data_IF_888996425887
#
_entry.id   IF_888996425887
#
_cell.length_a   1.000
_cell.length_b   1.000
_cell.length_c   1.000
_cell.angle_alpha   90.00
_cell.angle_beta   90.00
_cell.angle_gamma   90.00
#
_symmetry.space_group_name_H-M   'P 1'
#
loop_
_entity.id
_entity.type
_entity.pdbx_description
1 polymer ?
#
# COMPACT_ATOMS: atom_id res chain seq x y z
N UNK A 1 -38.58 -6.20 4.32
CA UNK A 1 -38.68 -4.66 4.78
C UNK A 1 -39.04 -4.88 5.79
N UNK A 2 -38.22 -3.81 6.90
CA UNK A 2 -38.70 -3.95 8.44
C UNK A 2 -40.10 -3.61 8.90
N UNK A 3 -40.93 -4.57 9.49
CA UNK A 3 -42.44 -4.32 9.76
C UNK A 3 -42.61 -2.98 10.91
N UNK A 4 -43.18 -1.97 10.69
CA UNK A 4 -43.23 -0.58 10.94
C UNK A 4 -43.83 -0.58 12.67
N UNK A 5 -44.01 -1.65 12.84
CA UNK A 5 -44.51 -2.24 14.24
C UNK A 5 -43.69 -2.23 14.92
N UNK A 6 -42.59 -2.58 14.36
CA UNK A 6 -40.68 -3.04 15.23
C UNK A 6 -40.04 -1.35 15.88
N UNK A 7 -40.88 -0.07 15.20
CA UNK A 7 -40.33 1.02 15.84
C UNK A 7 -39.01 1.16 15.22
N UNK A 8 -38.17 0.56 14.25
CA UNK A 8 -36.94 1.01 14.16
C UNK A 8 -37.09 1.10 12.45
N UNK A 9 -35.88 2.20 12.30
CA UNK A 9 -35.73 2.64 10.46
C UNK A 9 -34.96 2.29 10.24
N UNK A 10 -35.51 2.13 8.66
CA UNK A 10 -34.09 1.91 7.55
C UNK A 10 -32.86 2.43 7.90
N UNK A 11 -31.60 1.40 7.77
CA UNK A 11 -30.39 2.68 8.09
C UNK A 11 -29.84 2.61 9.23
N UNK A 12 -30.82 2.13 10.82
CA UNK A 12 -30.10 2.79 11.66
C UNK A 12 -29.88 1.61 12.83
N UNK A 13 -29.38 1.65 13.62
CA UNK A 13 -28.11 0.58 14.50
C UNK A 13 -29.05 0.48 15.86
N UNK A 14 -29.66 -0.52 15.98
CA UNK A 14 -29.79 -0.86 17.44
C UNK A 14 -29.21 -1.84 17.94
N UNK A 15 -28.75 -1.60 19.54
CA UNK A 15 -28.53 -2.72 20.41
C UNK A 15 -29.43 -2.83 21.13
N UNK A 16 -29.32 -4.33 22.12
CA UNK A 16 -30.36 -4.82 23.10
C UNK A 16 -29.44 -4.34 24.14
N UNK A 17 -30.22 -4.02 25.23
CA UNK A 17 -29.95 -3.59 26.66
C UNK A 17 -29.35 -4.54 26.82
N UNK A 18 -28.62 -5.49 27.44
CA UNK A 18 -28.10 -6.55 28.30
C UNK A 18 -28.66 -6.39 29.75
N UNK A 19 -29.17 -7.09 30.59
CA UNK A 19 -29.65 -7.71 31.83
C UNK A 19 -28.56 -8.60 32.27
N UNK A 20 -28.31 -8.60 33.57
CA UNK A 20 -27.31 -9.47 34.24
C UNK A 20 -28.28 -11.15 34.28
N UNK A 21 -29.49 -10.81 34.30
CA UNK A 21 -29.99 -12.12 33.69
C UNK A 21 -30.58 -13.07 32.41
N UNK A 22 -29.94 -11.91 31.45
CA UNK A 22 -30.58 -13.07 30.04
C UNK A 22 -29.64 -12.52 29.40
N UNK A 23 -30.24 -13.83 27.99
CA UNK A 23 -29.10 -14.07 27.13
C UNK A 23 -28.49 -13.37 26.57
N UNK A 24 -27.01 -12.87 26.73
CA UNK A 24 -26.42 -11.94 26.14
C UNK A 24 -26.25 -11.90 24.62
N UNK A 25 -27.20 -10.73 24.14
CA UNK A 25 -27.19 -10.50 23.03
C UNK A 25 -25.48 -9.16 23.07
N UNK A 26 -24.83 -9.39 22.70
CA UNK A 26 -23.73 -8.64 22.25
C UNK A 26 -23.78 -7.86 20.80
N UNK A 27 -24.92 -8.00 20.31
CA UNK A 27 -24.94 -7.55 18.83
C UNK A 27 -25.72 -6.11 18.70
N UNK A 28 -26.43 -6.40 17.17
CA UNK A 28 -27.07 -5.03 16.88
C UNK A 28 -27.79 -5.22 15.80
N UNK A 29 -28.67 -5.08 15.45
CA UNK A 29 -29.64 -5.02 14.31
C UNK A 29 -29.57 -3.42 13.36
N UNK A 30 -29.43 -4.48 12.57
CA UNK A 30 -29.43 -3.35 11.21
C UNK A 30 -30.37 -3.98 9.81
N UNK A 31 -31.23 -2.59 9.09
CA UNK A 31 -32.11 -3.17 8.62
C UNK A 31 -33.00 -4.78 8.62
N UNK A 32 -33.13 -4.43 10.23
CA UNK A 32 -33.68 -5.77 10.34
C UNK A 32 -32.98 -7.29 10.58
N UNK A 33 -31.82 -7.07 10.34
CA UNK A 33 -31.21 -8.04 10.12
C UNK A 33 -29.75 -8.29 11.84
N UNK A 34 -29.81 -9.17 12.28
CA UNK A 34 -29.06 -9.15 13.68
C UNK A 34 -27.67 -9.63 13.46
N UNK A 35 -26.52 -8.55 14.37
CA UNK A 35 -24.88 -9.61 13.63
C UNK A 35 -24.10 -9.02 15.34
N UNK A 36 -23.19 -10.05 15.43
CA UNK A 36 -22.70 -9.91 16.81
C UNK A 36 -21.83 -9.29 17.09
N UNK A 37 -21.21 -8.33 16.32
CA UNK A 37 -20.11 -7.21 16.21
C UNK A 37 -20.28 -6.73 14.58
N UNK A 38 -19.21 -6.03 14.80
CA UNK A 38 -19.38 -4.62 13.38
C UNK A 38 -17.97 -5.27 12.30
N UNK A 39 -17.54 -6.10 12.63
CA UNK A 39 -16.39 -7.25 11.74
C UNK A 39 -16.79 -8.26 11.40
N UNK A 40 -18.47 -8.68 11.72
CA UNK A 40 -18.92 -10.01 11.08
C UNK A 40 -19.90 -9.40 10.37
N UNK A 41 -19.68 -9.90 8.97
CA UNK A 41 -19.96 -9.69 7.55
C UNK A 41 -21.12 -10.89 7.61
N UNK A 42 -21.57 -11.84 8.68
CA UNK A 42 -22.35 -12.82 8.61
C UNK A 42 -23.72 -12.20 9.48
N UNK A 43 -25.15 -12.18 9.03
CA UNK A 43 -26.07 -11.80 9.48
C UNK A 43 -26.19 -13.33 10.43
N UNK A 44 -26.14 -13.23 12.09
CA UNK A 44 -26.65 -15.13 12.58
C UNK A 44 -28.49 -14.21 13.69
N UNK A 45 -29.19 -13.37 12.87
CA UNK A 45 -30.54 -13.42 13.67
C UNK A 45 -31.31 -12.33 12.56
N UNK A 46 -32.55 -12.72 12.25
CA UNK A 46 -33.52 -11.78 11.54
C UNK A 46 -34.88 -11.43 11.80
N UNK A 47 -35.17 -10.34 11.40
CA UNK A 47 -37.15 -9.79 11.88
C UNK A 47 -37.92 -10.50 10.28
N UNK A 48 -38.44 -11.17 10.81
CA UNK A 48 -39.77 -11.93 9.89
C UNK A 48 -41.25 -11.11 10.67
N UNK A 49 -41.53 -9.73 9.97
CA UNK A 49 -42.60 -9.26 10.55
C UNK A 49 -42.15 -8.71 12.05
N UNK A 50 -42.58 -8.95 13.44
CA UNK A 50 -42.51 -8.59 14.35
C UNK A 50 -41.40 -9.98 14.91
N UNK A 51 -41.47 -10.71 14.55
CA UNK A 51 -40.82 -12.36 15.17
C UNK A 51 -39.10 -11.85 15.09
N UNK A 52 -38.66 -12.34 15.64
CA UNK A 52 -37.06 -12.39 15.96
C UNK A 52 -36.98 -13.77 15.68
N UNK A 53 -36.22 -13.83 14.58
CA UNK A 53 -35.31 -15.23 14.45
C UNK A 53 -33.84 -15.42 14.42
N UNK A 54 -33.02 -16.32 15.55
CA UNK A 54 -31.96 -16.06 15.94
C UNK A 54 -31.18 -17.35 15.83
N UNK A 55 -30.23 -17.85 14.61
CA UNK A 55 -29.78 -18.87 14.41
C UNK A 55 -28.15 -19.11 14.76
N UNK A 56 -27.89 -18.56 16.05
CA UNK A 56 -26.56 -19.19 16.58
C UNK A 56 -26.89 -20.33 17.06
N UNK A 57 -25.58 -21.24 17.00
CA UNK A 57 -25.47 -22.48 17.32
C UNK A 57 -24.97 -22.55 18.67
N UNK A 58 -25.19 -23.66 19.36
CA UNK A 58 -24.42 -23.80 21.07
C UNK A 58 -23.01 -24.83 21.03
N UNK A 59 -22.30 -24.35 22.04
CA UNK A 59 -21.06 -25.82 21.73
C UNK A 59 -21.05 -26.77 21.42
N UNK A 60 -22.04 -27.52 21.44
CA UNK A 60 -23.02 -28.88 21.40
C UNK A 60 -23.64 -28.22 19.60
N UNK A 61 -23.75 -27.48 19.05
CA UNK A 61 -24.15 -27.68 17.67
C UNK A 61 -25.72 -27.62 17.58
N UNK A 62 -26.61 -27.47 18.54
CA UNK A 62 -27.73 -27.01 18.79
C UNK A 62 -27.93 -25.89 18.85
N UNK A 63 -29.45 -25.02 18.12
CA UNK A 63 -29.77 -23.90 17.99
C UNK A 63 -29.66 -23.24 19.34
N UNK A 64 -29.46 -22.11 19.89
CA UNK A 64 -29.42 -21.51 21.32
C UNK A 64 -30.76 -21.17 21.67
N UNK A 65 -32.04 -21.00 20.21
CA UNK A 65 -33.15 -21.65 20.88
C UNK A 65 -33.90 -22.28 20.27
N UNK A 66 -35.04 -23.40 20.93
CA UNK A 66 -35.06 -24.82 20.21
C UNK A 66 -35.83 -24.57 19.17
N UNK A 67 -36.38 -23.43 18.33
CA UNK A 67 -37.39 -23.21 17.33
C UNK A 67 -36.70 -21.80 16.45
N UNK A 68 -35.22 -21.64 16.53
CA UNK A 68 -35.11 -20.46 16.54
C UNK A 68 -35.81 -19.44 16.45
N UNK A 69 -36.41 -19.10 17.29
CA UNK A 69 -37.87 -17.86 17.77
C UNK A 69 -36.95 -17.76 19.08
N UNK A 70 -36.31 -16.54 18.69
CA UNK A 70 -36.53 -15.69 19.98
C UNK A 70 -37.05 -14.67 20.97
N UNK A 71 -37.52 -14.47 20.19
CA UNK A 71 -38.90 -13.78 20.76
C UNK A 71 -39.32 -12.74 19.50
N UNK A 72 -40.32 -11.95 20.29
CA UNK A 72 -41.40 -11.01 19.57
C UNK A 72 -40.87 -9.41 19.45
N UNK A 73 -40.55 -8.30 18.24
CA UNK A 73 -39.99 -7.10 18.60
C UNK A 73 -41.04 -6.17 18.26
N UNK A 74 -41.61 -5.20 19.19
CA UNK A 74 -42.52 -3.96 19.16
C UNK A 74 -42.23 -2.94 19.82
N UNK A 75 -41.96 -1.85 18.96
CA UNK A 75 -41.78 -0.43 19.78
C UNK A 75 -40.58 -0.09 20.32
N UNK A 76 -39.42 -0.82 19.40
CA UNK A 76 -38.38 -1.21 20.04
C UNK A 76 -38.29 -1.84 21.43
N UNK A 77 -39.27 -2.82 21.45
CA UNK A 77 -38.96 -3.81 23.00
C UNK A 77 -39.00 -5.20 22.37
N UNK A 78 -37.56 -5.94 22.46
CA UNK A 78 -37.55 -7.10 22.27
C UNK A 78 -38.23 -8.56 23.25
N UNK A 79 -39.31 -8.94 23.42
CA UNK A 79 -40.11 -9.73 24.38
C UNK A 79 -39.29 -10.97 23.96
N UNK A 80 -38.60 -11.54 24.77
CA UNK A 80 -38.04 -13.38 24.46
C UNK A 80 -39.21 -13.95 24.94
N UNK A 81 -39.45 -15.46 24.50
CA UNK A 81 -40.00 -16.29 24.08
C UNK A 81 -40.10 -17.05 26.18
N UNK A 82 -39.33 -16.60 26.74
CA UNK A 82 -39.56 -16.49 28.47
C UNK A 82 -40.38 -15.53 29.12
N UNK A 83 -40.50 -14.71 28.21
CA UNK A 83 -41.14 -13.22 28.55
C UNK A 83 -40.30 -12.23 29.60
N UNK A 84 -39.17 -12.64 28.91
CA UNK A 84 -37.97 -11.40 29.20
C UNK A 84 -37.90 -10.28 28.32
N UNK A 85 -38.02 -8.86 29.01
CA UNK A 85 -38.39 -7.61 27.96
C UNK A 85 -37.25 -6.86 28.06
N UNK A 86 -36.51 -6.88 26.50
CA UNK A 86 -35.27 -6.25 26.84
C UNK A 86 -35.26 -4.81 25.62
N UNK A 87 -35.13 -3.66 26.08
CA UNK A 87 -35.12 -2.59 25.35
C UNK A 87 -33.67 -2.28 24.04
N UNK A 88 -34.37 -1.80 22.98
CA UNK A 88 -33.63 -1.87 21.96
C UNK A 88 -33.69 -0.39 22.17
N UNK A 89 -32.09 0.26 21.58
CA UNK A 89 -31.94 1.86 21.70
C UNK A 89 -30.84 2.16 20.39
N UNK A 90 -31.32 2.96 19.55
CA UNK A 90 -30.51 3.03 18.65
C UNK A 90 -29.18 3.39 19.13
N UNK A 91 -28.57 3.12 18.81
CA UNK A 91 -27.12 2.88 18.55
C UNK A 91 -26.70 3.81 17.50
N UNK A 92 -26.04 5.16 18.08
CA UNK A 92 -25.56 6.79 17.21
C UNK A 92 -24.44 5.52 16.05
N UNK A 93 -24.79 5.29 15.45
CA UNK A 93 -23.49 5.33 13.91
C UNK A 93 -22.43 6.34 14.29
N UNK A 94 -21.72 5.87 14.81
CA UNK A 94 -20.63 7.12 14.97
C UNK A 94 -19.75 7.50 13.48
N UNK A 95 -20.79 8.37 12.81
CA UNK A 95 -20.49 9.18 11.65
C UNK A 95 -20.42 9.95 12.20
N UNK A 96 -18.62 10.85 12.36
CA UNK A 96 -18.53 11.73 13.38
C UNK A 96 -19.41 13.04 12.38
N UNK A 97 -20.21 13.51 13.18
CA UNK A 97 -20.95 14.70 13.11
C UNK A 97 -20.31 16.06 13.48
N UNK A 98 -19.84 17.30 13.20
CA UNK A 98 -19.18 18.05 13.29
C UNK A 98 -19.25 18.70 14.51
N UNK A 99 -18.10 18.53 15.38
CA UNK A 99 -17.61 19.26 16.14
C UNK A 99 -17.75 20.64 15.76
N UNK A 100 -18.11 21.51 16.56
CA UNK A 100 -17.96 23.04 16.15
C UNK A 100 -16.48 23.25 16.88
N UNK A 101 -15.71 23.30 15.94
CA UNK A 101 -14.65 23.65 15.88
C UNK A 101 -13.71 22.37 15.89
N UNK A 102 -12.97 21.91 14.98
CA UNK A 102 -12.58 22.39 13.85
C UNK A 102 -12.96 21.30 12.54
N UNK A 103 -13.72 22.01 11.35
CA UNK A 103 -13.42 21.29 10.47
C UNK A 103 -12.11 21.11 9.76
N UNK A 104 -11.72 19.51 9.95
CA UNK A 104 -11.08 18.87 8.85
C UNK A 104 -11.06 19.28 7.55
N UNK A 105 -11.10 20.29 6.65
CA UNK A 105 -11.91 20.72 5.40
C UNK A 105 -11.50 18.95 4.63
N UNK A 106 -12.04 18.25 3.99
CA UNK A 106 -12.32 17.15 3.84
C UNK A 106 -11.14 17.32 2.68
N UNK A 107 -10.17 16.08 2.66
CA UNK A 107 -9.59 16.15 1.65
C UNK A 107 -9.10 16.11 0.13
N UNK A 108 -9.15 16.62 -0.67
CA UNK A 108 -9.38 16.97 -2.03
C UNK A 108 -9.85 15.56 -2.97
N UNK A 109 -9.66 13.98 -2.19
CA UNK A 109 -9.65 12.94 -2.83
C UNK A 109 -10.87 11.76 -1.74
N UNK A 110 -11.71 12.84 -1.33
CA UNK A 110 -12.11 11.95 -0.37
C UNK A 110 -13.50 11.38 -1.14
N UNK A 111 -13.53 9.79 -0.64
CA UNK A 111 -14.33 8.34 -0.85
C UNK A 111 -13.97 8.25 -2.34
N UNK A 112 -12.50 8.95 -2.74
CA UNK A 112 -11.91 7.71 -3.96
C UNK A 112 -11.24 6.54 -3.71
N UNK A 113 -11.63 5.68 -4.47
CA UNK A 113 -10.95 4.35 -4.43
C UNK A 113 -9.39 4.00 -4.78
N UNK A 114 -8.68 3.91 -3.76
CA UNK A 114 -7.11 4.40 -3.77
C UNK A 114 -6.68 2.67 -3.32
N UNK A 115 -6.13 1.68 -4.25
CA UNK A 115 -5.24 0.37 -4.24
C UNK A 115 -3.99 0.73 -4.03
N UNK A 116 -3.03 -0.07 -3.23
CA UNK A 116 -1.41 -0.16 -2.95
C UNK A 116 -0.68 -1.41 -2.69
N UNK A 117 -0.40 -1.32 -4.06
CA UNK A 117 0.61 -2.78 -3.40
C UNK A 117 1.95 -2.30 -2.62
N UNK A 118 2.04 -3.75 -1.86
CA UNK A 118 2.92 -3.39 -1.21
C UNK A 118 3.14 -2.40 0.32
N UNK A 119 1.54 -2.55 0.82
CA UNK A 119 1.08 -1.39 1.47
C UNK A 119 1.59 -1.64 2.81
N UNK A 120 2.14 -2.79 3.30
CA UNK A 120 2.71 -3.41 4.64
C UNK A 120 3.85 -2.53 5.35
N UNK A 121 4.32 -1.96 4.41
CA UNK A 121 5.74 -1.42 4.79
C UNK A 121 6.37 -0.34 4.09
N UNK A 122 7.29 0.66 4.40
CA UNK A 122 8.27 1.70 3.94
C UNK A 122 7.27 2.38 3.07
N UNK A 123 7.42 2.69 1.80
CA UNK A 123 7.01 3.82 1.24
C UNK A 123 5.21 3.38 1.20
N UNK A 124 5.03 1.88 0.69
CA UNK A 124 3.64 1.85 1.17
C UNK A 124 3.12 2.13 1.68
N UNK A 125 3.08 1.75 3.16
CA UNK A 125 2.84 2.53 4.12
C UNK A 125 2.52 3.45 4.37
N UNK A 126 3.52 4.47 4.11
CA UNK A 126 3.61 5.94 4.30
C UNK A 126 2.91 6.52 3.34
N UNK A 127 2.28 5.79 2.02
CA UNK A 127 1.18 6.01 1.27
C UNK A 127 0.30 5.89 1.76
N UNK A 128 -0.31 4.72 2.19
CA UNK A 128 -1.37 4.23 2.78
C UNK A 128 -1.96 5.44 3.94
N UNK A 129 -0.91 5.32 4.79
CA UNK A 129 -0.88 6.93 6.02
C UNK A 129 -1.39 8.19 4.89
N UNK A 130 -0.75 8.35 3.70
CA UNK A 130 -1.02 9.95 3.15
C UNK A 130 -2.16 9.80 2.48
N UNK A 131 -2.91 9.15 2.23
CA UNK A 131 -3.85 8.42 1.40
C UNK A 131 -5.16 8.85 2.34
N UNK A 132 -4.84 8.16 3.80
CA UNK A 132 -5.80 8.24 4.97
C UNK A 132 -6.05 9.22 5.31
N UNK A 133 -5.15 10.75 5.32
CA UNK A 133 -5.16 11.53 5.35
C UNK A 133 -6.29 12.51 4.27
N UNK A 134 -6.43 12.24 3.09
CA UNK A 134 -7.18 12.56 2.51
C UNK A 134 -9.00 11.65 2.43
N UNK A 135 -9.06 10.90 3.27
CA UNK A 135 -10.27 10.78 3.97
C UNK A 135 -10.80 9.88 2.27
N UNK A 136 -9.42 8.78 2.15
CA UNK A 136 -10.16 8.18 0.26
C UNK A 136 -10.18 7.02 0.86
N UNK A 137 -11.18 5.95 0.29
CA UNK A 137 -11.49 4.23 0.53
C UNK A 137 -10.20 3.38 0.40
N UNK A 138 -9.87 3.06 0.79
CA UNK A 138 -8.01 2.25 0.95
C UNK A 138 -8.13 0.59 0.81
N UNK A 139 -7.90 -0.30 -0.51
CA UNK A 139 -7.43 -0.88 -0.55
C UNK A 139 -5.94 -1.79 -0.79
N UNK A 140 -5.52 -2.05 0.58
CA UNK A 140 -4.14 -2.32 0.65
C UNK A 140 -3.85 -3.75 0.37
N UNK A 141 -2.71 -3.72 -0.26
CA UNK A 141 -2.67 -4.96 -0.61
C UNK A 141 -1.00 -5.83 -0.31
N UNK A 142 -0.34 -6.48 0.05
CA UNK A 142 0.44 -7.23 0.41
C UNK A 142 0.75 -8.52 0.97
N UNK A 143 1.69 -9.58 0.92
CA UNK A 143 1.60 -10.59 1.42
C UNK A 143 1.89 -11.47 3.12
N UNK A 144 1.98 -9.94 3.73
CA UNK A 144 2.26 -10.28 4.75
C UNK A 144 0.67 -9.46 5.71
N UNK A 145 -0.19 -10.24 5.64
CA UNK A 145 -2.00 -10.14 6.47
C UNK A 145 -1.82 -9.81 7.89
N UNK A 146 -0.93 -9.80 8.63
CA UNK A 146 -1.10 -9.20 10.23
C UNK A 146 -0.56 -8.05 9.94
N UNK A 147 0.19 -7.10 9.64
CA UNK A 147 1.18 -5.80 9.24
C UNK A 147 0.00 -5.12 8.25
N UNK A 148 -1.06 -6.17 7.25
CA UNK A 148 -1.84 -5.37 6.60
C UNK A 148 -2.86 -5.18 7.71
N UNK A 149 -3.25 -5.70 8.51
CA UNK A 149 -4.72 -5.37 9.79
C UNK A 149 -3.66 -3.99 10.10
N UNK A 150 -2.43 -4.09 11.02
CA UNK A 150 -1.82 -3.19 11.78
C UNK A 150 -1.79 -1.49 10.95
N UNK A 151 -1.80 -1.59 9.77
CA UNK A 151 -2.11 -0.58 8.52
C UNK A 151 -3.40 -0.07 8.12
N UNK A 152 -4.48 -1.17 8.03
CA UNK A 152 -5.77 -0.80 8.56
C UNK A 152 -6.40 0.09 9.38
N UNK A 153 -6.05 -0.24 10.30
CA UNK A 153 -5.89 0.28 11.76
C UNK A 153 -5.48 1.98 12.08
N UNK A 154 -4.57 1.73 11.56
CA UNK A 154 -3.69 3.37 11.35
C UNK A 154 -4.41 3.88 10.60
N UNK A 155 -5.08 3.80 9.45
CA UNK A 155 -5.61 4.21 7.95
C UNK A 155 -7.02 4.80 8.79
N UNK A 156 -7.64 3.82 9.72
CA UNK A 156 -9.10 4.27 10.22
C UNK A 156 -8.96 5.08 11.12
N UNK A 157 -7.83 4.83 11.94
CA UNK A 157 -7.60 6.13 12.65
C UNK A 157 -7.43 7.61 12.22
N UNK A 158 -6.86 7.59 10.96
CA UNK A 158 -6.66 9.04 10.16
C UNK A 158 -7.75 9.26 9.41
N UNK A 159 -9.01 8.55 9.17
CA UNK A 159 -10.38 8.86 8.95
C UNK A 159 -10.79 8.53 7.44
N UNK A 160 -9.80 7.15 7.22
CA UNK A 160 -10.04 7.12 5.89
C UNK A 160 -10.76 5.03 6.41
N UNK A 161 -11.66 4.85 5.22
CA UNK A 161 -12.16 3.75 5.32
C UNK A 161 -11.15 2.64 4.62
N UNK A 162 -10.75 2.03 5.53
CA UNK A 162 -9.78 0.49 4.50
C UNK A 162 -9.71 -0.62 4.74
N UNK A 163 -9.63 -1.69 3.83
CA UNK A 163 -9.61 -3.21 3.81
C UNK A 163 -8.20 -3.35 3.47
N UNK A 164 -7.68 -4.62 3.98
CA UNK A 164 -6.42 -5.82 3.54
C UNK A 164 -7.04 -6.88 2.72
N UNK A 165 -6.65 -7.15 2.05
CA UNK A 165 -6.13 -7.84 0.68
C UNK A 165 -4.86 -8.54 0.55
N UNK A 166 -4.80 -9.82 0.93
CA UNK A 166 -3.84 -10.39 1.07
C UNK A 166 -3.34 -10.87 -0.79
N UNK A 167 -2.44 -10.30 -1.10
CA UNK A 167 -1.98 -10.48 -2.64
C UNK A 167 -0.10 -10.54 -2.32
N UNK A 168 -0.11 -11.91 -3.72
CA UNK A 168 1.17 -11.76 -4.19
C UNK A 168 1.16 -11.24 -5.77
N UNK A 169 2.05 -10.11 -5.60
CA UNK A 169 1.57 -9.76 -6.86
C UNK A 169 2.72 -10.27 -8.31
N UNK A 170 3.31 -11.38 -8.00
CA UNK A 170 3.49 -12.32 -9.10
C UNK A 170 2.43 -13.61 -8.92
N UNK A 171 1.20 -13.43 -8.75
CA UNK A 171 0.05 -14.15 -9.14
C UNK A 171 -0.82 -13.76 -10.00
N UNK A 172 -1.29 -13.72 -11.25
CA UNK A 172 -2.13 -13.34 -11.91
C UNK A 172 -3.51 -13.57 -11.28
N UNK A 173 -3.57 -14.56 -10.86
CA UNK A 173 -5.23 -14.89 -10.39
C UNK A 173 -5.54 -13.65 -9.31
N UNK A 174 -4.42 -13.97 -7.86
CA UNK A 174 -4.59 -12.79 -7.08
C UNK A 174 -4.58 -11.43 -7.24
N UNK A 175 -3.89 -11.17 -8.43
CA UNK A 175 -3.85 -9.29 -8.68
C UNK A 175 -5.73 -9.24 -8.96
N UNK A 176 -5.93 -10.40 -9.96
CA UNK A 176 -7.21 -9.57 -10.77
C UNK A 176 -8.31 -10.13 -9.72
N UNK A 177 -8.24 -10.92 -8.30
CA UNK A 177 -9.38 -10.72 -7.14
C UNK A 177 -8.93 -9.40 -6.61
N UNK A 178 -7.80 -9.28 -6.29
CA UNK A 178 -7.61 -7.84 -5.85
C UNK A 178 -8.57 -6.94 -6.65
N UNK A 179 -8.26 -6.42 -7.75
CA UNK A 179 -8.68 -5.34 -8.58
C UNK A 179 -10.92 -6.21 -8.17
N UNK A 180 -11.09 -7.15 -8.09
CA UNK A 180 -12.65 -7.52 -8.37
C UNK A 180 -13.27 -7.05 -7.12
N UNK A 181 -11.94 -7.04 -5.51
CA UNK A 181 -12.17 -7.06 -4.09
C UNK A 181 -11.76 -5.03 -4.06
N UNK A 182 -11.37 -4.88 -5.06
CA UNK A 182 -11.45 -2.76 -4.83
C UNK A 182 -12.18 -2.66 -5.11
N UNK A 183 -12.86 -3.25 -6.24
CA UNK A 183 -14.43 -2.59 -7.36
C UNK A 183 -15.59 -2.44 -6.33
N UNK A 184 -15.87 -3.81 -5.52
CA UNK A 184 -16.93 -4.21 -4.76
C UNK A 184 -17.06 -2.93 -3.70
N UNK A 185 -15.73 -2.91 -2.95
CA UNK A 185 -15.49 -1.59 -1.63
C UNK A 185 -15.20 -0.27 -2.14
N UNK A 186 -14.95 -0.06 -3.78
CA UNK A 186 -15.55 0.76 -3.99
C UNK A 186 -16.93 1.37 -4.84
N UNK A 187 -17.35 0.82 -4.76
CA UNK A 187 -19.05 0.92 -5.63
C UNK A 187 -19.15 0.16 -7.21
N UNK A 188 -18.22 -0.60 -7.66
CA UNK A 188 -17.76 -0.94 -8.79
C UNK A 188 -17.17 -0.12 -9.35
N UNK A 189 -15.85 0.91 -9.01
CA UNK A 189 -14.89 1.81 -9.58
C UNK A 189 -13.69 1.63 -8.20
N UNK A 190 -12.86 1.68 -9.24
CA UNK A 190 -11.50 2.47 -9.05
C UNK A 190 -10.89 3.71 -9.29
N UNK A 191 -10.76 4.78 -8.92
CA UNK A 191 -9.99 5.73 -9.16
C UNK A 191 -8.53 6.06 -9.32
N UNK A 192 -7.56 5.29 -8.03
CA UNK A 192 -6.03 5.50 -8.08
C UNK A 192 -5.84 3.77 -7.94
N UNK A 193 -4.70 3.35 -8.67
CA UNK A 193 -3.95 1.95 -8.77
C UNK A 193 -2.65 2.72 -8.56
N UNK A 194 -1.56 1.68 -7.38
CA UNK A 194 -0.60 2.38 -7.14
C UNK A 194 -0.05 1.10 -7.00
N UNK A 195 1.20 0.76 -7.99
CA UNK A 195 1.76 -0.07 -7.94
C UNK A 195 3.42 0.44 -7.08
N UNK A 196 3.37 -0.56 -5.87
CA UNK A 196 4.55 0.28 -5.40
C UNK A 196 5.37 -1.11 -4.70
N UNK A 197 5.02 -2.79 -4.79
CA UNK A 197 5.71 -3.65 -4.24
C UNK A 197 6.65 -3.69 -5.02
N UNK A 198 7.77 -4.12 -4.22
CA UNK A 198 8.85 -4.43 -4.59
C UNK A 198 9.83 -5.05 -3.71
N UNK A 199 10.76 -5.66 -4.14
CA UNK A 199 11.86 -6.63 -3.51
C UNK A 199 13.10 -6.34 -4.22
N UNK A 200 14.31 -6.57 -3.46
CA UNK A 200 15.61 -6.39 -3.94
C UNK A 200 16.85 -7.52 -3.61
N UNK A 201 17.44 -8.20 -4.63
CA UNK A 201 18.77 -9.40 -4.63
C UNK A 201 19.65 -8.16 -4.75
N UNK A 202 20.80 -9.04 -3.60
CA UNK A 202 22.09 -7.42 -4.00
C UNK A 202 23.16 -8.83 -3.46
N UNK A 203 24.27 -9.17 -4.69
CA UNK A 203 25.25 -10.14 -4.53
C UNK A 203 25.97 -10.08 -6.04
N UNK A 204 27.13 -10.70 -6.09
CA UNK A 204 27.89 -10.76 -7.45
C UNK A 204 26.79 -11.72 -8.55
N UNK A 205 26.81 -11.19 -9.75
CA UNK A 205 25.87 -12.48 -10.39
C UNK A 205 25.34 -13.40 -10.32
N UNK A 206 27.21 -14.04 -10.60
CA UNK A 206 27.25 -15.18 -10.08
C UNK A 206 27.12 -15.94 -8.86
N UNK A 207 27.25 -15.70 -7.69
CA UNK A 207 26.72 -16.02 -7.06
C UNK A 207 25.17 -15.68 -6.25
N UNK A 208 24.24 -14.98 -6.48
CA UNK A 208 22.95 -14.45 -6.67
C UNK A 208 22.36 -15.83 -7.28
N UNK A 209 21.79 -16.65 -6.81
CA UNK A 209 20.98 -17.66 -7.30
C UNK A 209 20.11 -17.56 -8.67
N UNK A 210 19.35 -18.05 -9.91
CA UNK A 210 19.44 -17.71 -10.76
C UNK A 210 17.45 -17.18 -10.20
N UNK A 211 17.05 -17.78 -9.61
CA UNK A 211 15.72 -18.05 -9.11
C UNK A 211 15.33 -16.69 -8.14
N UNK A 212 16.53 -16.06 -7.79
CA UNK A 212 16.89 -14.67 -6.96
C UNK A 212 16.27 -13.66 -7.85
N UNK A 213 17.12 -13.73 -8.98
CA UNK A 213 16.98 -12.80 -10.28
C UNK A 213 15.68 -12.55 -10.62
N UNK A 214 15.14 -14.40 -10.87
CA UNK A 214 13.66 -13.81 -11.54
C UNK A 214 12.97 -13.81 -10.46
N UNK A 215 12.93 -13.99 -9.37
CA UNK A 215 11.56 -13.41 -8.14
C UNK A 215 11.89 -11.94 -8.05
N UNK A 216 12.89 -11.14 -8.54
CA UNK A 216 13.08 -9.69 -8.56
C UNK A 216 12.46 -9.12 -9.84
N UNK A 217 12.34 -10.02 -10.89
CA UNK A 217 11.62 -9.27 -11.89
C UNK A 217 10.52 -10.03 -12.18
N UNK A 218 9.94 -11.11 -11.50
CA UNK A 218 8.62 -11.58 -11.58
C UNK A 218 7.34 -9.81 -10.44
N UNK A 219 8.35 -9.56 -9.42
CA UNK A 219 8.03 -9.00 -8.85
C UNK A 219 7.59 -7.45 -9.27
N UNK A 220 9.32 -6.67 -9.51
CA UNK A 220 9.27 -5.34 -9.76
C UNK A 220 8.91 -5.10 -11.14
N UNK A 221 8.96 -5.91 -11.81
CA UNK A 221 8.46 -5.62 -13.32
C UNK A 221 6.84 -6.60 -14.16
N UNK A 222 7.14 -7.19 -13.58
CA UNK A 222 5.57 -8.46 -13.81
C UNK A 222 4.65 -7.97 -13.25
N UNK A 223 4.87 -7.65 -11.49
CA UNK A 223 4.27 -7.26 -11.14
C UNK A 223 3.31 -5.96 -11.15
N UNK A 224 3.87 -4.94 -11.73
CA UNK A 224 3.79 -3.64 -12.51
C UNK A 224 2.71 -3.69 -13.64
N UNK A 225 3.47 -4.76 -14.40
CA UNK A 225 2.38 -4.77 -15.66
C UNK A 225 0.90 -5.52 -15.14
N UNK A 226 0.79 -6.82 -14.55
CA UNK A 226 -0.09 -7.41 -14.10
C UNK A 226 -1.45 -5.92 -13.29
N UNK A 227 -0.58 -5.20 -12.83
CA UNK A 227 -1.46 -4.11 -11.93
C UNK A 227 -1.82 -3.44 -12.59
N UNK A 228 -1.66 -2.88 -13.44
CA UNK A 228 -1.71 -2.17 -14.68
C UNK A 228 -2.87 -2.84 -16.05
N UNK A 229 -2.85 -3.96 -15.70
CA UNK A 229 -3.44 -4.96 -16.64
C UNK A 229 -4.77 -5.00 -16.16
N UNK A 230 -4.90 -5.47 -14.43
CA UNK A 230 -6.09 -5.65 -13.70
C UNK A 230 -6.95 -4.35 -13.49
N UNK A 231 -5.64 -3.26 -13.33
CA UNK A 231 -6.45 -1.57 -13.23
C UNK A 231 -7.54 -1.69 -14.61
N UNK A 232 -6.78 -1.61 -15.58
CA UNK A 232 -7.76 -1.41 -16.96
C UNK A 232 -8.71 -1.07 -17.44
N UNK A 233 -9.46 -2.52 -17.07
CA UNK A 233 -10.98 -2.24 -17.74
C UNK A 233 -11.46 -1.61 -16.94
N UNK A 234 -11.26 -0.82 -15.90
CA UNK A 234 -11.90 -0.03 -14.95
C UNK A 234 -11.66 1.15 -15.38
N UNK A 235 -10.28 1.97 -15.52
CA UNK A 235 -10.24 2.73 -15.74
C UNK A 235 -10.66 3.10 -17.40
N UNK A 236 -11.10 2.00 -17.87
CA UNK A 236 -11.67 2.36 -19.39
C UNK A 236 -12.88 2.63 -19.34
N UNK A 237 -13.62 1.66 -18.65
CA UNK A 237 -15.00 2.09 -18.53
C UNK A 237 -15.34 3.19 -17.84
N UNK A 238 -14.64 3.59 -16.93
CA UNK A 238 -15.16 4.81 -16.02
C UNK A 238 -14.81 6.17 -17.34
N UNK A 239 -14.03 5.79 -17.74
CA UNK A 239 -13.03 7.22 -19.05
C UNK A 239 -12.45 7.50 -18.00
N UNK A 240 -12.02 7.20 -17.00
CA UNK A 240 -11.06 7.88 -15.80
C UNK A 240 -10.61 7.54 -14.71
N UNK A 241 -9.17 7.48 -14.35
CA UNK A 241 -8.09 6.69 -13.47
C UNK A 241 -6.85 7.48 -13.57
N UNK A 242 -6.12 6.83 -12.34
CA UNK A 242 -4.91 7.17 -12.21
C UNK A 242 -3.46 6.12 -11.86
N UNK A 243 -2.56 5.85 -12.92
CA UNK A 243 -1.86 4.82 -12.40
C UNK A 243 -0.75 5.30 -12.17
N UNK A 244 -0.34 4.59 -10.38
CA UNK A 244 1.21 5.43 -9.94
C UNK A 244 1.65 4.36 -9.94
N UNK A 245 3.06 4.06 -10.97
CA UNK A 245 4.11 3.44 -10.88
C UNK A 245 5.32 4.09 -9.67
N UNK A 246 5.56 3.44 -8.60
CA UNK A 246 6.74 3.58 -8.37
C UNK A 246 8.40 3.07 -8.83
N UNK A 247 8.72 4.18 -9.61
CA UNK A 247 10.06 3.50 -10.38
C UNK A 247 11.23 3.59 -9.21
N UNK A 248 12.90 3.95 -9.84
CA UNK A 248 13.37 4.20 -8.95
C UNK A 248 14.67 5.23 -9.67
N UNK A 249 15.48 5.62 -9.29
CA UNK A 249 16.72 6.21 -9.62
C UNK A 249 17.40 5.29 -10.19
N UNK A 250 17.12 4.17 -9.92
CA UNK A 250 18.03 2.76 -10.75
C UNK A 250 16.81 2.49 -11.91
N UNK A 251 16.22 3.75 -12.86
CA UNK A 251 15.77 3.37 -13.83
C UNK A 251 16.39 4.01 -15.09
N UNK A 252 17.29 4.98 -14.45
CA UNK A 252 17.86 5.77 -15.34
C UNK A 252 19.99 5.44 -15.37
N UNK A 253 20.08 4.80 -13.64
CA UNK A 253 21.69 4.51 -13.46
C UNK A 253 21.01 2.78 -12.35
N UNK A 254 22.09 2.32 -13.73
CA UNK A 254 21.91 0.39 -13.26
C UNK A 254 23.17 0.74 -11.99
N UNK A 255 22.65 -0.26 -11.06
CA UNK A 255 23.46 -0.69 -10.07
C UNK A 255 24.12 -1.73 -9.95
N UNK A 256 25.53 -1.74 -10.03
CA UNK A 256 26.13 -3.08 -9.79
C UNK A 256 25.74 -4.04 -8.65
N UNK A 257 25.78 -5.41 -8.33
CA UNK A 257 25.30 -6.30 -7.29
C UNK A 257 24.32 -6.55 -7.44
N UNK A 258 23.18 -5.52 -8.18
CA UNK A 258 21.43 -5.47 -8.19
C UNK A 258 21.18 -6.06 -9.68
N UNK A 259 21.62 -6.57 -10.29
CA UNK A 259 21.38 -6.94 -12.14
C UNK A 259 19.63 -7.00 -12.24
N UNK A 260 19.15 -7.87 -11.67
CA UNK A 260 17.83 -7.74 -11.83
C UNK A 260 16.70 -6.73 -11.31
N UNK A 261 17.28 -6.18 -10.61
CA UNK A 261 16.64 -4.89 -10.02
C UNK A 261 16.71 -3.57 -10.99
N UNK A 262 18.31 -3.71 -11.56
CA UNK A 262 18.16 -2.75 -12.38
C UNK A 262 17.48 -3.00 -13.91
N UNK A 263 17.67 -4.03 -14.23
CA UNK A 263 17.09 -4.55 -15.43
C UNK A 263 15.49 -4.32 -15.24
N UNK A 264 14.73 -4.62 -14.31
CA UNK A 264 13.73 -4.42 -13.75
C UNK A 264 12.92 -2.90 -14.07
N UNK A 265 13.90 -2.09 -13.38
CA UNK A 265 13.77 -0.52 -12.91
C UNK A 265 13.72 0.02 -14.33
N UNK A 266 14.85 -0.29 -15.31
CA UNK A 266 14.69 0.25 -16.59
C UNK A 266 13.55 -0.52 -17.72
N UNK A 267 12.80 -1.84 -17.66
CA UNK A 267 12.03 -2.18 -18.09
C UNK A 267 10.60 -1.48 -18.10
N UNK A 268 10.53 -1.41 -16.70
CA UNK A 268 9.28 -0.92 -15.77
C UNK A 268 8.99 1.18 -16.21
N UNK A 269 10.19 1.37 -16.62
CA UNK A 269 10.37 2.63 -17.52
C UNK A 269 9.83 2.79 -18.53
N UNK A 270 10.16 1.76 -19.75
CA UNK A 270 9.33 1.69 -20.96
C UNK A 270 8.59 1.11 -21.03
N UNK A 271 7.97 0.17 -20.50
CA UNK A 271 6.35 -0.54 -19.40
C UNK A 271 5.64 1.14 -19.55
N UNK A 272 5.67 2.09 -18.30
CA UNK A 272 4.98 3.10 -18.32
C UNK A 272 5.13 4.11 -19.42
N UNK A 273 6.31 4.40 -20.19
CA UNK A 273 6.09 5.06 -21.19
C UNK A 273 5.48 4.74 -22.65
N UNK A 274 5.04 3.50 -22.55
CA UNK A 274 4.44 2.36 -23.51
C UNK A 274 3.37 2.56 -23.18
N UNK A 275 2.92 2.40 -21.87
CA UNK A 275 0.71 2.49 -21.97
C UNK A 275 0.22 3.58 -22.28
N UNK A 276 1.52 5.00 -21.78
CA UNK A 276 0.79 6.60 -21.30
C UNK A 276 0.72 6.58 -23.45
N UNK A 277 1.26 6.11 -23.77
CA UNK A 277 1.10 6.21 -25.43
C UNK A 277 -0.06 5.53 -26.07
N UNK A 278 -0.71 4.47 -25.37
CA UNK A 278 -2.13 3.51 -25.45
C UNK A 278 -2.85 4.90 -25.22
N UNK A 279 -2.97 5.74 -24.41
CA UNK A 279 -4.06 6.97 -24.08
C UNK A 279 -4.35 8.34 -24.80
N UNK A 280 -4.19 7.78 -26.26
CA UNK A 280 -4.34 8.72 -26.88
C UNK A 280 -5.87 9.04 -27.08
N UNK A 281 -7.08 8.17 -26.85
CA UNK A 281 -8.33 8.43 -26.76
C UNK A 281 -8.73 8.46 -25.48
N UNK A 282 -8.27 8.38 -24.33
CA UNK A 282 -8.64 8.48 -22.89
C UNK A 282 -7.72 9.85 -21.96
N UNK A 283 -7.78 11.28 -22.50
CA UNK A 283 -7.24 12.28 -21.67
C UNK A 283 -7.28 12.11 -20.13
N UNK A 284 -8.28 12.05 -20.03
CA UNK A 284 -8.60 11.67 -18.09
C UNK A 284 -7.84 10.51 -17.25
N UNK A 285 -7.50 9.08 -17.96
CA UNK A 285 -6.89 8.34 -17.68
C UNK A 285 -5.34 8.61 -18.09
N UNK A 286 -4.67 8.78 -16.53
CA UNK A 286 -3.19 9.12 -16.56
C UNK A 286 -1.86 8.31 -16.17
N UNK A 287 -0.93 7.80 -16.46
CA UNK A 287 0.35 7.32 -15.85
C UNK A 287 1.13 7.97 -15.40
N UNK A 288 1.67 7.93 -14.25
CA UNK A 288 2.48 8.50 -13.60
C UNK A 288 3.74 8.00 -12.78
N UNK A 289 4.71 8.40 -13.25
CA UNK A 289 6.13 7.65 -12.97
C UNK A 289 6.62 8.56 -11.49
N UNK A 290 6.54 7.82 -10.19
CA UNK A 290 7.72 8.19 -8.93
C UNK A 290 8.69 7.78 -9.27
N UNK A 291 9.63 8.15 -9.12
CA UNK A 291 11.25 7.90 -8.86
C UNK A 291 11.75 8.53 -7.55
N UNK A 292 11.54 7.69 -6.39
CA UNK A 292 12.30 7.98 -5.23
C UNK A 292 14.19 7.58 -5.67
N UNK A 293 14.79 8.77 -4.95
CA UNK A 293 16.00 8.45 -4.56
C UNK A 293 16.33 7.59 -3.06
N UNK A 294 17.89 7.34 -2.53
CA UNK A 294 17.67 5.94 -2.06
C UNK A 294 16.88 6.94 -0.44
N UNK A 295 15.67 6.00 -0.63
CA UNK A 295 14.62 6.60 1.02
C UNK A 295 14.99 5.69 2.44
N UNK A 296 15.15 6.13 3.34
CA UNK A 296 14.89 5.25 4.66
C UNK A 296 13.75 4.38 5.28
N UNK A 297 13.97 3.30 4.06
CA UNK A 297 12.80 2.25 4.71
C UNK A 297 13.76 0.95 4.88
N UNK A 298 12.98 0.01 5.35
CA UNK A 298 13.41 -1.61 5.99
C UNK A 298 13.52 -2.27 4.55
N UNK A 299 13.62 -1.44 3.81
CA UNK A 299 14.34 -2.36 2.09
C UNK A 299 15.56 -3.06 2.05
N UNK A 300 16.55 -2.24 2.77
CA UNK A 300 18.12 -2.64 2.75
C UNK A 300 18.27 -3.62 3.75
N UNK A 301 17.45 -3.83 4.78
CA UNK A 301 17.39 -5.01 6.22
C UNK A 301 16.78 -5.92 5.72
N UNK A 302 15.60 -5.83 4.76
CA UNK A 302 15.09 -6.73 4.65
C UNK A 302 15.08 -8.04 3.31
N UNK A 303 15.51 -6.77 2.45
CA UNK A 303 15.92 -7.75 0.78
C UNK A 303 16.91 -9.03 1.21
N UNK A 304 17.24 -9.69 -0.20
CA UNK A 304 17.89 -10.59 0.00
C UNK A 304 19.11 -10.48 -0.42
N UNK A 305 20.10 -10.85 0.21
CA UNK A 305 21.69 -10.37 0.55
C UNK A 305 22.36 -11.78 0.76
N UNK A 306 22.99 -11.25 -1.03
CA UNK A 306 23.94 -12.60 -1.31
C UNK A 306 25.63 -12.35 -1.25
N UNK A 307 26.11 -10.91 -0.78
CA UNK A 307 27.38 -10.15 -0.82
C UNK A 307 28.13 -10.96 0.52
N UNK A 308 27.71 -11.84 1.23
CA UNK A 308 28.12 -11.98 2.75
C UNK A 308 28.52 -11.03 3.75
N UNK A 309 28.26 -9.57 3.26
CA UNK A 309 28.80 -7.93 4.58
C UNK A 309 26.91 -7.64 4.50
N UNK A 310 26.82 -6.83 5.83
CA UNK A 310 25.84 -6.14 6.06
C UNK A 310 25.42 -4.97 4.76
N UNK A 311 24.27 -4.95 4.46
CA UNK A 311 24.03 -3.83 3.37
C UNK A 311 23.52 -2.60 4.43
N UNK A 312 24.35 -1.41 3.74
CA UNK A 312 23.55 -0.27 4.09
C UNK A 312 23.20 0.65 2.75
N UNK A 313 22.16 1.18 3.48
CA UNK A 313 21.79 2.34 2.07
C UNK A 313 23.27 3.41 1.67
N UNK A 314 23.14 3.43 0.31
CA UNK A 314 24.36 4.65 0.55
C UNK A 314 23.64 6.41 0.62
N UNK A 315 24.23 6.73 1.26
CA UNK A 315 24.25 8.55 1.35
C UNK A 315 24.11 9.26 0.01
N UNK A 316 22.96 10.70 0.09
CA UNK A 316 22.13 11.06 0.74
C UNK A 316 20.93 9.85 0.92
N UNK A 317 20.43 9.53 2.37
CA UNK A 317 18.67 8.55 2.62
C UNK A 317 17.82 9.44 2.95
N UNK A 318 16.74 9.10 2.47
CA UNK A 318 15.51 10.85 2.29
C UNK A 318 14.24 10.21 2.82
N UNK A 319 14.11 10.93 3.39
CA UNK A 319 12.24 10.65 4.37
C UNK A 319 11.12 9.56 3.44
N UNK A 320 11.01 8.73 3.38
CA UNK A 320 9.89 7.81 2.46
C UNK A 320 8.39 8.39 2.54
N UNK A 321 7.94 9.41 3.79
CA UNK A 321 6.75 10.45 3.86
C UNK A 321 6.68 11.03 2.35
N UNK A 322 8.22 11.45 2.09
CA UNK A 322 8.15 12.85 0.68
C UNK A 322 7.68 11.97 -0.29
N UNK A 323 7.96 10.88 -0.73
CA UNK A 323 7.66 9.89 -1.22
C UNK A 323 5.65 9.61 -1.58
N UNK A 324 5.55 8.99 -0.15
CA UNK A 324 3.89 9.38 -0.49
C UNK A 324 3.27 10.85 -0.30
N UNK A 325 3.65 11.79 -0.03
CA UNK A 325 3.49 13.24 -0.42
C UNK A 325 3.42 13.44 -2.14
N UNK A 326 4.18 12.86 -2.84
CA UNK A 326 4.35 13.13 -3.81
C UNK A 326 3.51 12.49 -4.63
N UNK A 327 3.04 11.20 -4.06
CA UNK A 327 1.88 10.15 -4.82
C UNK A 327 0.64 10.67 -4.88
N UNK A 328 0.20 11.47 -3.86
CA UNK A 328 -0.78 12.33 -3.44
C UNK A 328 -0.79 13.57 -4.18
N UNK A 329 0.16 14.32 -4.10
CA UNK A 329 0.41 15.31 -5.27
C UNK A 329 -0.09 14.94 -6.99
N UNK A 330 0.65 14.10 -7.44
CA UNK A 330 0.60 13.09 -8.62
C UNK A 330 -1.06 12.54 -8.64
N UNK A 331 -1.77 12.19 -7.44
CA UNK A 331 -3.44 11.94 -7.68
C UNK A 331 -4.13 13.30 -7.37
N UNK A 332 -3.84 14.21 -6.96
CA UNK A 332 -4.44 15.55 -7.12
C UNK A 332 -4.27 15.88 -8.66
N UNK A 333 -2.95 16.55 -8.70
CA UNK A 333 -2.52 16.92 -10.27
C UNK A 333 -1.52 15.64 -10.94
N UNK A 334 -2.32 15.40 -12.16
CA UNK A 334 -1.30 14.31 -12.64
C UNK A 334 -0.13 15.04 -12.79
N UNK A 335 0.95 13.77 -12.81
CA UNK A 335 2.45 14.38 -13.56
C UNK A 335 2.79 13.08 -14.41
N UNK A 336 3.02 13.18 -15.53
CA UNK A 336 3.90 12.08 -16.04
C UNK A 336 4.99 11.28 -15.49
N UNK A 337 5.77 12.80 -14.44
CA UNK A 337 7.58 11.91 -14.37
C UNK A 337 7.67 13.05 -12.69
N UNK A 338 7.76 12.26 -11.66
CA UNK A 338 8.34 12.99 -10.80
C UNK A 338 9.36 12.15 -10.07
N UNK A 339 10.27 13.34 -9.78
CA UNK A 339 11.45 12.74 -8.51
C UNK A 339 11.52 13.44 -7.67
N UNK A 340 12.17 12.45 -5.95
CA UNK A 340 11.69 12.30 -5.09
C UNK A 340 13.19 12.49 -5.02
N UNK A 341 14.00 13.12 -4.05
CA UNK A 341 15.35 13.67 -3.85
C UNK A 341 16.72 14.63 -4.93
N UNK A 342 16.64 15.44 -4.67
CA UNK A 342 17.48 16.82 -5.11
C UNK A 342 18.84 15.75 -5.81
N UNK A 343 19.52 14.58 -4.76
CA UNK A 343 21.06 14.02 -6.04
C UNK A 343 20.44 13.17 -6.64
N UNK A 344 19.46 12.48 -7.19
CA UNK A 344 18.89 11.68 -7.71
C UNK A 344 18.94 12.55 -9.36
N UNK A 345 18.79 13.74 -9.46
CA UNK A 345 18.56 14.18 -10.74
C UNK A 345 19.98 14.99 -10.92
N UNK A 346 21.13 14.93 -9.73
CA UNK A 346 22.56 14.86 -10.36
C UNK A 346 23.16 14.09 -11.02
N UNK A 347 23.26 13.03 -10.64
CA UNK A 347 23.06 11.49 -10.44
C UNK A 347 23.09 11.17 -12.36
N UNK A 348 21.99 10.91 -12.70
CA UNK A 348 21.00 10.86 -13.43
C UNK A 348 21.99 12.11 -14.89
N UNK A 349 22.31 13.27 -14.43
CA UNK A 349 23.51 13.64 -15.23
C UNK A 349 24.70 12.99 -15.57
N UNK A 350 25.22 12.87 -13.94
CA UNK A 350 26.60 12.89 -14.69
C UNK A 350 26.35 11.18 -15.07
N UNK A 351 25.81 10.17 -15.02
CA UNK A 351 26.16 8.73 -15.72
C UNK A 351 25.66 9.28 -17.27
N UNK A 352 25.04 10.24 -18.21
CA UNK A 352 25.64 10.23 -19.63
C UNK A 352 26.87 11.31 -19.72
N UNK A 353 27.72 11.52 -19.18
CA UNK A 353 28.92 12.60 -19.24
C UNK A 353 30.06 11.80 -19.02
N UNK A 354 29.84 10.50 -18.83
CA UNK A 354 30.94 9.67 -17.92
C UNK A 354 31.39 7.99 -18.64
N UNK A 355 32.47 8.37 -19.76
CA UNK A 355 32.34 6.60 -19.83
C UNK A 355 32.91 6.29 -19.10
N UNK A 356 31.93 4.70 -19.09
CA UNK A 356 33.13 4.06 -18.09
C UNK A 356 32.45 3.94 -16.55
N UNK A 357 31.50 4.71 -16.23
CA UNK A 357 30.25 5.10 -14.96
C UNK A 357 30.38 3.76 -14.49
N UNK A 358 29.45 2.75 -15.56
CA UNK A 358 29.53 1.73 -14.52
C UNK A 358 30.24 0.20 -14.06
N UNK A 359 31.95 0.34 -14.73
CA UNK A 359 33.06 -0.06 -13.79
C UNK A 359 32.97 0.87 -12.77
N UNK A 360 33.55 1.94 -12.53
CA UNK A 360 33.62 3.08 -11.52
C UNK A 360 32.50 2.73 -10.46
N UNK A 361 31.31 2.78 -10.79
CA UNK A 361 30.38 2.40 -9.63
C UNK A 361 30.23 1.15 -8.60
N UNK A 362 30.40 -0.08 -10.09
CA UNK A 362 30.92 -1.05 -9.47
C UNK A 362 32.17 -1.46 -8.52
N UNK A 363 33.01 -0.81 -8.96
CA UNK A 363 34.27 -0.49 -8.14
C UNK A 363 33.75 0.05 -6.68
N UNK A 364 33.40 1.41 -6.62
CA UNK A 364 32.80 1.52 -5.60
C UNK A 364 31.77 1.03 -4.79
N UNK A 365 31.20 0.01 -5.18
CA UNK A 365 29.84 -0.56 -4.65
C UNK A 365 31.05 -1.81 -3.82
N UNK A 366 31.85 -2.29 -4.28
CA UNK A 366 32.74 -3.39 -3.81
C UNK A 366 33.39 -3.37 -2.83
N UNK A 367 34.33 -1.94 -3.40
CA UNK A 367 35.02 -1.31 -1.39
C UNK A 367 33.91 -1.21 -0.96
N UNK A 368 32.71 -0.41 -0.78
CA UNK A 368 31.95 -0.41 0.36
C UNK A 368 31.70 -1.65 1.43
N UNK A 369 30.62 -2.83 0.07
CA UNK A 369 31.07 -3.96 0.70
C UNK A 369 31.94 -4.41 1.38
N UNK A 370 33.09 -4.57 0.89
CA UNK A 370 34.34 -4.74 1.80
C UNK A 370 34.60 -4.40 2.87
N UNK A 371 34.28 -3.01 2.73
CA UNK A 371 33.92 -2.41 4.74
C UNK A 371 33.44 -2.31 5.53
N UNK A 372 32.13 -3.37 4.98
CA UNK A 372 30.61 -3.75 5.66
C UNK A 372 31.17 -4.53 6.63
N UNK A 373 30.32 -4.46 7.47
CA UNK A 373 30.68 -6.29 8.55
C UNK A 373 30.24 -7.41 7.91
N UNK A 374 30.66 -8.37 8.23
CA UNK A 374 30.45 -9.57 7.99
C UNK A 374 29.15 -9.89 8.07
N UNK A 375 27.95 -10.36 7.27
CA UNK A 375 26.56 -10.81 7.49
C UNK A 375 26.61 -11.98 6.44
N UNK A 376 25.66 -13.40 7.39
CA UNK A 376 25.15 -14.13 6.65
C UNK A 376 24.32 -14.13 5.79
N UNK A 377 24.18 -14.73 4.27
CA UNK A 377 23.22 -14.64 3.51
C UNK A 377 22.14 -15.05 3.15
N UNK A 378 20.85 -14.30 2.67
CA UNK A 378 19.41 -14.48 3.20
C UNK A 378 18.96 -14.07 1.80
N UNK A 379 17.64 -14.90 1.33
CA UNK A 379 16.89 -15.06 0.67
C UNK A 379 15.88 -13.61 0.92
N UNK A 380 16.27 -13.33 2.33
CA UNK A 380 15.30 -11.77 2.76
C UNK A 380 13.81 -12.20 2.53
N UNK A 381 13.40 -11.14 1.93
CA UNK A 381 11.62 -11.01 1.53
C UNK A 381 11.29 -11.72 0.74
N UNK A 382 12.34 -12.06 -0.50
CA UNK A 382 11.81 -12.89 -2.01
C UNK A 382 10.49 -13.10 -2.04
N UNK A 383 10.83 -14.48 -1.26
CA UNK A 383 9.63 -15.33 -1.42
C UNK A 383 8.48 -15.52 -0.36
N UNK A 384 8.84 -14.87 0.62
CA UNK A 384 8.09 -14.49 2.11
C UNK A 384 8.36 -13.57 2.54
N UNK A 385 6.95 -13.04 3.08
CA UNK A 385 7.18 -11.90 4.15
C UNK A 385 8.53 -11.78 5.09
N UNK A 386 9.62 -10.26 5.16
CA UNK A 386 10.22 -10.20 5.82
C UNK A 386 9.65 -10.52 7.13
N UNK A 387 10.13 -11.00 8.05
CA UNK A 387 9.97 -11.22 9.71
C UNK A 387 10.36 -9.80 10.35
N UNK A 388 9.75 -10.02 11.93
CA UNK A 388 10.05 -8.98 12.48
C UNK A 388 8.21 -7.61 12.01
N UNK A 389 8.43 -6.64 12.76
CA UNK A 389 7.87 -5.68 12.77
C UNK A 389 7.76 -4.72 11.54
N UNK A 390 6.85 -4.67 10.80
CA UNK A 390 6.57 -3.81 9.82
C UNK A 390 6.73 -2.18 9.45
N UNK A 391 7.37 -1.85 9.40
CA UNK A 391 7.61 -0.19 9.60
C UNK A 391 7.60 0.96 8.49
N UNK A 392 7.47 1.93 8.32
CA UNK A 392 7.43 3.03 7.26
C UNK A 392 9.02 2.90 7.16
N UNK A 393 9.66 3.29 8.32
CA UNK A 393 11.25 3.90 8.88
C UNK A 393 12.25 2.80 8.40
N UNK A 394 13.51 3.13 7.89
CA UNK A 394 14.54 1.52 8.04
C UNK A 394 15.55 2.49 9.13
N UNK A 395 15.23 3.49 9.90
CA UNK A 395 16.00 3.70 10.72
C UNK A 395 17.93 4.57 10.59
N UNK A 396 17.56 4.30 9.18
CA UNK A 396 18.88 4.25 8.44
C UNK A 396 19.62 6.26 8.55
N UNK A 397 18.17 7.26 8.51
CA UNK A 397 18.34 8.94 8.81
C UNK A 397 19.39 8.94 10.23
N UNK A 398 20.05 8.54 10.32
CA UNK A 398 21.08 10.18 11.28
C UNK A 398 21.11 11.18 11.10
N UNK A 399 20.06 12.12 12.34
CA UNK A 399 19.76 13.53 12.90
C UNK A 399 21.73 14.09 12.31
N UNK A 400 22.72 13.79 11.94
CA UNK A 400 23.69 14.40 11.18
C UNK A 400 23.59 15.46 10.33
N UNK A 401 23.80 16.23 10.58
CA UNK A 401 23.33 17.39 9.24
C UNK A 401 24.80 17.22 8.25
N UNK A 402 24.26 16.67 7.19
CA UNK A 402 24.87 16.21 5.73
C UNK A 402 25.99 17.52 6.05
N UNK A 403 27.42 17.08 6.12
CA UNK A 403 28.28 18.46 6.08
C UNK A 403 28.08 19.00 4.53
N UNK A 404 27.96 20.44 4.09
CA UNK A 404 27.82 20.84 2.68
C UNK A 404 29.54 20.31 1.90
N UNK A 405 30.13 19.80 2.19
CA UNK A 405 31.52 19.39 1.73
C UNK A 405 31.05 18.60 1.04
N UNK A 406 30.41 17.40 1.65
CA UNK A 406 30.74 16.21 0.18
C UNK A 406 29.25 16.93 -1.03
N UNK A 407 28.16 18.05 -0.89
CA UNK A 407 27.94 18.23 -1.98
C UNK A 407 29.04 19.05 -3.05
N UNK A 408 29.98 19.80 -2.51
CA UNK A 408 31.16 20.70 -2.34
C UNK A 408 31.82 19.61 -3.34
N UNK A 409 31.96 18.52 -3.37
CA UNK A 409 32.78 17.23 -3.41
C UNK A 409 32.36 16.76 -4.97
N UNK A 410 31.27 16.59 -4.90
CA UNK A 410 30.22 16.11 -6.52
C UNK A 410 30.39 17.19 -7.43
N UNK A 411 29.88 18.46 -7.09
CA UNK A 411 30.23 19.54 -8.02
C UNK A 411 31.48 19.43 -8.53
N UNK A 412 32.83 19.77 -7.29
CA UNK A 412 33.87 19.55 -8.13
C UNK A 412 34.52 18.61 -9.29
N UNK A 413 34.19 17.38 -8.55
CA UNK A 413 34.26 16.28 -9.36
C UNK A 413 33.47 16.61 -10.90
N UNK A 414 32.38 16.94 -10.86
CA UNK A 414 32.03 17.34 -11.84
C UNK A 414 32.32 18.37 -13.16
N UNK A 415 33.17 19.77 -12.47
CA UNK A 415 33.57 20.36 -13.05
C UNK A 415 35.28 20.10 -13.60
N UNK A 416 35.99 19.37 -12.62
CA UNK A 416 37.27 18.52 -13.28
C UNK A 416 36.99 17.86 -14.17
N UNK A 417 35.90 16.53 -14.15
CA UNK A 417 35.37 15.84 -15.09
C UNK A 417 35.12 16.80 -16.57
N UNK A 418 34.56 17.75 -16.58
CA UNK A 418 34.84 18.49 -17.72
C UNK A 418 35.92 19.00 -18.70
N UNK A 419 36.71 19.44 -17.45
CA UNK A 419 37.94 19.92 -17.75
C UNK A 419 38.58 18.70 -18.27
N UNK A 420 39.06 17.98 -17.45
CA UNK A 420 39.55 16.70 -18.39
C UNK A 420 39.21 16.01 -19.20
N UNK A 421 38.04 16.24 -19.72
CA UNK A 421 37.21 15.34 -21.23
C UNK A 421 37.66 16.69 -21.82
N UNK A 422 37.66 17.89 -22.08
CA UNK A 422 38.11 18.99 -23.09
C UNK A 422 39.12 18.46 -23.29
N UNK A 423 40.29 18.86 -22.61
CA UNK A 423 41.43 18.61 -22.45
C UNK A 423 41.99 17.15 -23.23
N UNK A 424 41.32 15.98 -23.41
CA UNK A 424 41.46 15.42 -23.80
C UNK A 424 40.72 14.64 -24.84
N UNK A 425 39.90 15.76 -25.00
CA UNK A 425 39.50 15.94 -26.83
C UNK A 425 40.68 16.97 -28.04
N UNK A 426 41.18 17.93 -27.00
CA UNK A 426 41.88 19.00 -27.64
C UNK A 426 43.54 18.10 -28.09
N UNK A 427 43.40 17.03 -27.38
CA UNK A 427 45.20 16.66 -27.34
C UNK A 427 44.89 15.48 -29.01
N UNK A 428 43.76 14.84 -29.41
CA UNK A 428 43.23 14.17 -30.20
C UNK A 428 42.23 14.67 -31.40
N UNK A 429 42.93 15.55 -31.89
CA UNK A 429 42.58 16.99 -32.67
C UNK A 429 43.19 17.36 -33.45
#
# INVERSE_FOLDING_TARGET
>A
MIDTATGMRPGERYAVENLERTPNFSGFFLDGKYYLGPELMTAVGWLEGQTFIYDELDATGEPVFPDRVAGTLENLTLVLTDGTRLQLHPVPVHVPEDSPGVMQAKGKLHGKTVVITGASSGIGRAAAHAFAEQSTRLVLAARDEKALGEVVEECAARGAEAIAVKTDVTQGDQMRALAEQAAAFGNGRIDIWINNAGVGAVGSFEDTPLEAHEQVLQTDLLGYLRGAHVAWPYFKAQHRGILINTLSLGSWVAQPYAVAYSASKYGLRGLTEALRGELTDYPDIHVCDIYPAVMDTPGFRDGGNFTGHELTPPPPVYDPHKVAQAMVACALQPRDSTTVGSAATVARVAHFLLPGFARLSGWLTRLGLERSQRAATSTGNLYTPASGERRVEGGWRQTRRTPYGMVAIGAALLVGGVVVARKYSARHK
#
